data_IF_730251105803
#
_entry.id   IF_730251105803
#
_cell.length_a   1.000
_cell.length_b   1.000
_cell.length_c   1.000
_cell.angle_alpha   90.00
_cell.angle_beta   90.00
_cell.angle_gamma   90.00
#
_symmetry.space_group_name_H-M   'P 1'
#
loop_
_entity.id
_entity.type
_entity.pdbx_description
1 polymer ?
#
# COMPACT_ATOMS: atom_id res chain seq x y z
N UNK A 1 -5.75 -12.33 -34.80
CA UNK A 1 -6.72 -11.80 -33.14
C UNK A 1 -5.27 -10.78 -33.39
N UNK A 2 -5.31 -9.90 -32.54
CA UNK A 2 -4.69 -8.51 -32.29
C UNK A 2 -3.18 -9.18 -31.56
N UNK A 3 -2.30 -8.75 -31.59
CA UNK A 3 -0.76 -8.87 -31.06
C UNK A 3 -1.52 -7.89 -29.60
N UNK A 4 -0.69 -8.47 -28.61
CA UNK A 4 -0.77 -7.85 -27.24
C UNK A 4 0.35 -6.19 -27.36
N UNK A 5 -0.76 -5.80 -26.90
CA UNK A 5 0.26 -3.84 -27.12
C UNK A 5 -0.30 -3.46 -26.23
N UNK A 6 0.45 -2.31 -26.25
CA UNK A 6 -0.85 -0.75 -24.85
C UNK A 6 -2.04 -0.57 -25.50
N UNK A 7 -2.24 -0.60 -26.73
CA UNK A 7 -3.64 -0.05 -27.34
C UNK A 7 -4.77 -1.25 -26.82
N UNK A 8 -3.81 -2.81 -27.17
CA UNK A 8 -4.79 -3.93 -27.63
C UNK A 8 -5.02 -4.58 -25.85
N UNK A 9 -4.14 -4.01 -25.04
CA UNK A 9 -4.16 -4.50 -23.52
C UNK A 9 -5.62 -4.84 -22.74
N UNK A 10 -6.42 -5.94 -22.21
CA UNK A 10 -7.27 -5.52 -22.07
C UNK A 10 -7.30 -5.14 -20.57
N UNK A 11 -5.97 -5.42 -20.02
CA UNK A 11 -6.15 -4.47 -18.41
C UNK A 11 -5.73 -3.03 -18.52
N UNK A 12 -6.16 -2.24 -17.54
CA UNK A 12 -5.67 -1.11 -18.19
C UNK A 12 -4.02 -0.88 -17.55
N UNK A 13 -4.01 -1.53 -16.29
CA UNK A 13 -2.92 -1.47 -15.82
C UNK A 13 -1.45 -1.90 -16.76
N UNK A 14 -1.96 -2.57 -18.13
CA UNK A 14 -1.07 -3.38 -18.78
C UNK A 14 -1.15 -2.14 -20.14
N UNK A 15 -2.40 -1.51 -20.31
CA UNK A 15 -2.54 -0.71 -21.63
C UNK A 15 -1.95 0.70 -20.85
N UNK A 16 -3.42 1.57 -20.84
CA UNK A 16 -3.12 3.29 -20.92
C UNK A 16 -2.14 3.10 -19.30
N UNK A 17 -2.13 2.66 -18.33
CA UNK A 17 -1.37 3.08 -16.57
C UNK A 17 0.00 2.27 -17.05
N UNK A 18 0.56 1.77 -18.26
CA UNK A 18 1.91 1.16 -18.12
C UNK A 18 2.96 1.81 -17.85
N UNK A 19 3.00 2.84 -17.91
CA UNK A 19 4.16 4.31 -17.77
C UNK A 19 3.76 4.29 -16.07
N UNK A 20 3.07 4.00 -15.44
CA UNK A 20 2.79 4.06 -13.92
C UNK A 20 3.04 3.05 -13.07
N UNK A 21 2.23 1.61 -13.63
CA UNK A 21 2.73 0.42 -12.87
C UNK A 21 3.68 -0.47 -13.55
N UNK A 22 4.66 0.04 -14.50
CA UNK A 22 5.80 -1.21 -15.26
C UNK A 22 6.95 -1.67 -14.85
N UNK A 23 6.93 -1.02 -13.47
CA UNK A 23 8.22 -1.19 -12.71
C UNK A 23 7.66 -2.44 -11.77
N UNK A 24 6.14 -3.00 -11.80
CA UNK A 24 5.78 -4.03 -11.07
C UNK A 24 6.10 -5.06 -12.16
N UNK A 25 6.24 -5.06 -13.44
CA UNK A 25 6.35 -6.35 -14.12
C UNK A 25 7.47 -6.92 -13.50
N UNK A 26 8.41 -6.39 -12.93
CA UNK A 26 9.92 -7.26 -12.07
C UNK A 26 9.34 -8.07 -11.01
N UNK A 27 8.35 -7.83 -10.47
CA UNK A 27 7.76 -8.97 -9.21
C UNK A 27 6.57 -9.61 -9.83
N UNK A 28 5.48 -9.13 -10.67
CA UNK A 28 4.75 -9.70 -10.99
C UNK A 28 4.27 -10.09 -12.41
N UNK A 29 4.82 -10.39 -13.22
CA UNK A 29 4.63 -10.87 -14.55
C UNK A 29 4.70 -12.15 -14.47
N UNK A 30 4.20 -12.84 -15.67
CA UNK A 30 4.77 -14.03 -15.53
C UNK A 30 6.15 -14.74 -16.13
N UNK A 31 6.92 -13.32 -16.65
CA UNK A 31 8.22 -13.23 -16.64
C UNK A 31 8.90 -13.36 -15.08
N UNK A 32 8.78 -12.41 -14.47
CA UNK A 32 9.33 -12.29 -13.02
C UNK A 32 8.44 -13.97 -11.79
N UNK A 33 7.62 -14.37 -11.93
CA UNK A 33 7.28 -15.58 -11.34
C UNK A 33 8.05 -16.49 -11.99
N UNK A 34 8.59 -17.00 -13.24
CA UNK A 34 9.53 -17.80 -13.38
C UNK A 34 10.80 -17.52 -13.03
N UNK A 35 10.87 -16.38 -13.20
CA UNK A 35 12.86 -16.19 -12.56
C UNK A 35 12.92 -16.18 -10.73
N UNK A 36 11.75 -15.79 -10.00
CA UNK A 36 11.82 -16.18 -8.47
C UNK A 36 12.10 -17.98 -8.55
N UNK A 37 10.96 -18.45 -9.30
CA UNK A 37 11.02 -19.80 -9.01
C UNK A 37 12.52 -20.60 -9.36
N UNK A 38 13.33 -20.15 -10.72
CA UNK A 38 14.76 -20.10 -10.89
C UNK A 38 15.65 -20.30 -9.48
N UNK A 39 15.41 -18.87 -9.14
CA UNK A 39 16.20 -18.49 -8.22
C UNK A 39 15.75 -18.99 -6.66
N UNK A 40 14.85 -19.78 -6.37
CA UNK A 40 14.34 -20.31 -5.40
C UNK A 40 15.26 -21.79 -5.34
N UNK A 41 14.51 -22.33 -6.93
CA UNK A 41 15.50 -23.71 -7.18
C UNK A 41 17.11 -23.84 -6.97
N UNK A 42 17.79 -22.74 -7.41
CA UNK A 42 19.27 -22.89 -7.84
C UNK A 42 19.90 -22.34 -5.88
N UNK A 43 18.97 -21.54 -4.92
CA UNK A 43 19.44 -21.19 -3.88
C UNK A 43 19.33 -22.50 -3.20
N UNK A 44 17.93 -23.54 -3.29
CA UNK A 44 17.59 -24.57 -2.81
C UNK A 44 18.59 -25.82 -3.47
N UNK A 45 19.30 -26.09 -4.04
CA UNK A 45 19.96 -27.28 -4.79
C UNK A 45 21.69 -26.29 -4.02
N UNK A 46 21.93 -25.26 -3.89
CA UNK A 46 23.05 -24.68 -3.14
C UNK A 46 23.43 -24.81 -2.11
N UNK A 47 22.21 -24.91 -1.46
CA UNK A 47 21.98 -24.82 0.44
C UNK A 47 22.00 -26.86 0.26
N UNK A 48 21.53 -27.58 -0.48
CA UNK A 48 21.84 -28.95 -0.26
C UNK A 48 23.23 -29.59 -0.60
N UNK A 49 23.92 -28.51 -1.54
CA UNK A 49 25.16 -28.56 -1.57
C UNK A 49 25.97 -28.28 0.00
N UNK A 50 25.56 -27.56 0.59
CA UNK A 50 26.34 -26.71 1.78
C UNK A 50 26.16 -28.31 2.89
N UNK A 51 25.45 -29.44 2.68
CA UNK A 51 25.15 -30.62 3.37
C UNK A 51 26.37 -31.72 3.15
N UNK A 52 26.55 -32.17 4.66
CA UNK A 52 27.52 -33.41 3.81
C UNK A 52 26.73 -34.61 3.40
N UNK A 53 26.06 -34.17 2.17
CA UNK A 53 25.10 -35.33 1.71
C UNK A 53 26.06 -36.26 0.64
N UNK A 54 26.10 -37.55 0.84
CA UNK A 54 27.15 -38.47 0.41
C UNK A 54 27.22 -38.31 -1.10
N UNK A 55 26.59 -37.49 -2.10
CA UNK A 55 26.68 -37.66 -3.39
C UNK A 55 26.65 -35.90 -3.91
N UNK A 56 26.93 -35.02 -2.63
CA UNK A 56 26.67 -33.45 -2.76
C UNK A 56 27.94 -33.20 -2.37
N UNK A 57 28.75 -33.75 -1.39
CA UNK A 57 30.53 -33.54 -0.29
C UNK A 57 31.35 -33.10 -1.05
N UNK A 58 31.37 -33.47 -2.48
CA UNK A 58 32.42 -33.26 -3.52
C UNK A 58 31.90 -32.10 -4.83
N UNK A 59 30.68 -31.49 -4.60
CA UNK A 59 30.57 -30.85 -5.17
C UNK A 59 31.64 -29.33 -4.40
N UNK A 60 32.15 -28.72 -6.18
CA UNK A 60 32.67 -27.52 -5.70
C UNK A 60 32.36 -26.61 -5.73
N UNK A 61 31.97 -25.69 -4.79
CA UNK A 61 31.25 -24.79 -3.78
C UNK A 61 32.23 -23.02 -4.76
N UNK A 62 33.16 -23.25 -5.65
CA UNK A 62 33.44 -22.19 -6.39
C UNK A 62 32.64 -22.10 -7.29
N UNK A 63 31.60 -23.34 -7.70
CA UNK A 63 30.53 -22.78 -8.79
C UNK A 63 29.47 -22.04 -8.42
N UNK A 64 29.40 -21.92 -7.52
CA UNK A 64 27.90 -21.15 -7.01
C UNK A 64 27.70 -20.47 -7.59
N UNK A 65 28.27 -19.47 -7.63
CA UNK A 65 28.40 -18.21 -8.42
C UNK A 65 27.51 -18.59 -9.92
N UNK A 66 28.57 -19.31 -10.87
CA UNK A 66 28.03 -19.34 -11.84
C UNK A 66 26.44 -20.33 -11.84
N UNK A 67 26.11 -20.86 -11.17
CA UNK A 67 24.69 -21.26 -10.94
C UNK A 67 24.26 -20.10 -10.19
N UNK A 68 24.10 -19.15 -9.26
CA UNK A 68 23.57 -17.76 -9.18
C UNK A 68 23.27 -16.57 -10.14
N UNK A 69 24.34 -16.68 -10.86
CA UNK A 69 24.03 -16.41 -12.24
C UNK A 69 23.02 -16.99 -13.56
N UNK A 70 22.76 -17.66 -13.36
CA UNK A 70 20.78 -18.17 -14.17
C UNK A 70 20.30 -17.65 -14.12
N UNK A 71 19.94 -17.29 -13.04
CA UNK A 71 18.77 -16.50 -12.17
C UNK A 71 19.22 -14.67 -12.38
N UNK A 72 20.29 -14.72 -11.87
CA UNK A 72 20.78 -12.96 -11.70
C UNK A 72 20.15 -12.78 -13.30
N UNK A 73 20.86 -12.92 -14.56
CA UNK A 73 21.35 -13.15 -15.60
C UNK A 73 20.07 -13.17 -16.51
N UNK A 74 18.87 -13.89 -15.72
CA UNK A 74 17.70 -14.46 -16.77
C UNK A 74 17.27 -13.33 -17.44
N UNK A 75 17.17 -14.03 -18.36
CA UNK A 75 16.33 -12.85 -19.85
C UNK A 75 14.99 -13.59 -19.98
N UNK A 76 14.18 -12.91 -20.85
CA UNK A 76 13.00 -13.06 -21.67
C UNK A 76 12.93 -14.39 -22.63
N UNK A 77 14.31 -14.88 -23.27
CA UNK A 77 14.45 -16.07 -24.16
C UNK A 77 14.62 -17.63 -23.27
N UNK A 78 15.15 -17.03 -22.26
CA UNK A 78 15.11 -17.65 -20.94
C UNK A 78 13.62 -18.77 -20.88
N UNK A 79 12.60 -17.23 -20.40
CA UNK A 79 11.47 -17.69 -19.46
C UNK A 79 10.83 -18.26 -21.38
N UNK A 80 10.79 -17.86 -22.23
CA UNK A 80 10.19 -18.24 -23.55
C UNK A 80 10.76 -19.66 -23.67
N UNK A 81 12.04 -20.24 -23.28
CA UNK A 81 12.35 -21.67 -23.23
C UNK A 81 11.42 -22.42 -22.24
N UNK A 82 11.72 -21.52 -21.09
CA UNK A 82 10.80 -22.66 -20.05
C UNK A 82 9.21 -22.78 -20.55
N UNK A 83 8.66 -21.31 -21.14
CA UNK A 83 7.66 -21.98 -21.43
C UNK A 83 6.82 -22.75 -23.08
N UNK A 84 8.24 -23.32 -23.47
CA UNK A 84 7.91 -23.98 -24.82
C UNK A 84 7.88 -25.53 -23.81
N UNK A 85 8.96 -25.66 -22.94
CA UNK A 85 8.75 -26.89 -22.20
C UNK A 85 7.30 -27.71 -21.77
N UNK A 86 6.68 -26.39 -20.52
CA UNK A 86 5.62 -26.13 -20.13
C UNK A 86 4.32 -26.33 -21.48
N UNK A 87 5.02 -26.14 -22.55
CA UNK A 87 3.51 -26.29 -23.43
C UNK A 87 4.01 -27.95 -23.76
N UNK A 88 4.52 -28.76 -23.67
CA UNK A 88 4.81 -30.17 -23.49
C UNK A 88 4.51 -30.63 -22.49
N UNK A 89 5.02 -30.36 -21.40
CA UNK A 89 5.21 -31.14 -19.99
C UNK A 89 3.33 -30.68 -19.39
N UNK A 90 3.22 -29.59 -19.88
CA UNK A 90 1.44 -29.46 -19.39
C UNK A 90 2.08 -29.01 -17.66
N UNK A 91 3.17 -28.78 -17.35
CA UNK A 91 3.23 -28.63 -15.78
C UNK A 91 4.76 -27.15 -15.41
N UNK A 92 3.66 -26.38 -14.97
CA UNK A 92 5.01 -24.48 -14.97
C UNK A 92 6.10 -24.90 -14.35
N UNK A 93 6.26 -25.63 -12.76
CA UNK A 93 7.41 -25.56 -12.04
C UNK A 93 8.37 -26.84 -12.57
N UNK A 94 7.37 -28.00 -13.03
CA UNK A 94 8.49 -29.25 -13.72
C UNK A 94 9.41 -28.47 -15.13
N UNK A 95 8.75 -27.75 -15.59
CA UNK A 95 9.34 -26.99 -16.85
C UNK A 95 10.70 -26.30 -16.82
N UNK A 96 10.32 -25.40 -15.10
CA UNK A 96 11.85 -24.99 -14.33
C UNK A 96 13.07 -26.00 -14.09
N UNK A 97 12.13 -26.87 -13.68
CA UNK A 97 13.51 -28.07 -13.26
C UNK A 97 14.19 -28.32 -14.39
N UNK A 98 13.22 -28.88 -15.60
CA UNK A 98 13.74 -29.08 -16.53
C UNK A 98 14.84 -27.80 -17.60
N UNK A 99 14.70 -26.41 -17.35
CA UNK A 99 15.51 -25.43 -17.96
C UNK A 99 16.45 -25.58 -16.98
N UNK A 100 16.78 -25.76 -16.00
CA UNK A 100 17.90 -25.36 -14.65
C UNK A 100 18.64 -26.76 -15.11
N UNK A 101 18.14 -27.97 -15.51
CA UNK A 101 18.82 -29.10 -15.97
C UNK A 101 19.87 -28.93 -17.47
N UNK A 102 18.93 -28.14 -18.18
CA UNK A 102 19.81 -27.65 -19.16
C UNK A 102 20.44 -26.86 -19.14
N UNK A 103 20.53 -26.16 -17.83
CA UNK A 103 21.67 -24.75 -17.61
C UNK A 103 22.82 -25.58 -17.17
N UNK A 104 22.53 -27.06 -16.23
CA UNK A 104 23.82 -27.58 -16.05
C UNK A 104 24.63 -28.24 -17.01
N UNK A 105 24.02 -28.31 -18.05
CA UNK A 105 24.18 -29.33 -19.47
C UNK A 105 25.17 -28.30 -19.93
N UNK A 106 24.79 -26.79 -20.05
CA UNK A 106 25.47 -25.88 -20.77
C UNK A 106 26.76 -25.46 -19.74
N UNK A 107 26.95 -25.66 -18.52
CA UNK A 107 27.75 -25.42 -17.59
C UNK A 107 29.07 -26.33 -18.05
N UNK A 108 28.34 -27.52 -18.17
CA UNK A 108 29.15 -29.00 -18.10
C UNK A 108 29.65 -29.62 -16.61
N UNK A 109 30.23 -30.20 -16.33
CA UNK A 109 30.55 -31.23 -14.88
C UNK A 109 29.68 -31.42 -14.73
N UNK A 110 27.98 -31.16 -14.54
CA UNK A 110 27.42 -31.01 -13.55
C UNK A 110 26.40 -32.36 -13.30
N UNK A 111 26.29 -33.29 -14.60
CA UNK A 111 25.74 -33.89 -15.04
C UNK A 111 25.26 -34.97 -14.20
N UNK A 112 25.98 -35.86 -12.81
CA UNK A 112 25.71 -36.64 -11.70
C UNK A 112 25.15 -35.77 -10.52
N UNK A 113 24.74 -34.25 -11.32
CA UNK A 113 24.45 -33.38 -9.60
C UNK A 113 22.74 -32.75 -10.51
N UNK A 114 22.21 -33.21 -11.39
CA UNK A 114 21.08 -32.99 -11.86
C UNK A 114 19.56 -33.15 -11.12
N UNK A 115 20.04 -34.73 -10.55
CA UNK A 115 18.66 -35.40 -9.79
C UNK A 115 18.71 -34.67 -8.34
N UNK A 116 19.90 -33.79 -7.84
CA UNK A 116 19.18 -33.17 -7.00
C UNK A 116 18.53 -31.35 -7.18
N UNK A 117 18.57 -31.13 -8.46
CA UNK A 117 17.35 -30.54 -8.55
C UNK A 117 15.82 -30.53 -8.55
N UNK A 118 15.12 -29.44 -7.64
CA UNK A 118 14.06 -30.47 -7.11
C UNK A 118 13.67 -31.54 -6.40
N UNK A 119 14.89 -32.08 -5.55
CA UNK A 119 14.99 -33.09 -4.76
C UNK A 119 14.02 -32.83 -3.27
N UNK A 120 13.35 -33.67 -3.30
CA UNK A 120 12.54 -33.94 -2.46
C UNK A 120 10.79 -32.88 -1.99
N UNK A 121 11.12 -32.42 -2.97
CA UNK A 121 10.44 -30.65 -3.51
C UNK A 121 8.87 -31.42 -3.77
N UNK A 122 7.84 -30.70 -3.41
CA UNK A 122 6.92 -30.27 -4.27
C UNK A 122 6.38 -28.94 -5.10
N UNK A 123 5.93 -28.73 -5.77
CA UNK A 123 5.95 -27.39 -6.68
C UNK A 123 5.66 -26.18 -5.55
N UNK A 124 4.95 -26.70 -4.49
CA UNK A 124 4.24 -25.56 -3.75
C UNK A 124 5.80 -25.11 -2.94
N UNK A 125 6.34 -25.92 -2.32
CA UNK A 125 7.67 -25.68 -1.72
C UNK A 125 8.24 -24.26 -2.70
N UNK A 126 8.20 -24.41 -4.02
CA UNK A 126 8.89 -23.68 -4.95
C UNK A 126 7.66 -22.29 -5.30
N UNK A 127 6.56 -22.43 -5.40
CA UNK A 127 5.51 -21.32 -5.60
C UNK A 127 4.76 -20.59 -3.92
N UNK A 128 5.26 -21.70 -3.06
CA UNK A 128 4.71 -20.40 -1.66
C UNK A 128 6.30 -20.47 -1.44
N UNK A 129 7.76 -20.47 -1.98
CA UNK A 129 8.40 -18.87 -1.58
C UNK A 129 8.65 -18.27 -2.51
N UNK A 130 8.42 -18.89 -3.67
CA UNK A 130 8.90 -17.81 -4.83
C UNK A 130 7.74 -16.08 -4.72
N UNK A 131 6.55 -16.71 -4.75
CA UNK A 131 5.43 -15.62 -4.56
C UNK A 131 5.26 -14.52 -3.16
N UNK A 132 6.34 -14.69 -1.93
CA UNK A 132 6.22 -14.08 -0.88
C UNK A 132 7.22 -13.41 -1.14
N UNK A 133 8.44 -14.18 -2.20
CA UNK A 133 9.44 -13.63 -2.34
C UNK A 133 9.54 -12.07 -2.55
N UNK A 134 8.40 -11.66 -3.81
CA UNK A 134 8.74 -11.51 -4.86
C UNK A 134 7.34 -10.28 -4.32
N UNK A 135 6.95 -10.53 -3.30
CA UNK A 135 5.71 -10.13 -2.69
C UNK A 135 6.74 -8.58 -2.00
N UNK A 136 7.76 -9.54 -0.69
CA UNK A 136 8.46 -8.80 -0.10
C UNK A 136 9.36 -7.28 -0.92
N UNK A 137 10.12 -8.01 -2.39
CA UNK A 137 10.95 -7.29 -2.83
C UNK A 137 10.27 -5.98 -3.28
N UNK A 138 8.82 -6.49 -3.65
CA UNK A 138 7.72 -5.52 -4.59
C UNK A 138 6.87 -4.43 -3.75
N UNK A 139 7.24 -4.99 -2.35
CA UNK A 139 6.80 -4.02 -0.88
C UNK A 139 8.33 -2.88 -0.98
N UNK A 140 9.02 -3.47 -0.66
CA UNK A 140 10.81 -2.78 -0.71
C UNK A 140 10.67 -1.86 -1.69
N UNK A 141 10.71 -2.13 -2.99
CA UNK A 141 11.67 -1.52 -3.72
C UNK A 141 10.49 -0.70 -4.52
N UNK A 142 9.19 -0.49 -4.62
CA UNK A 142 8.02 0.01 -5.15
C UNK A 142 7.02 0.31 -4.44
N UNK A 143 6.26 -0.30 -3.15
CA UNK A 143 5.29 0.34 -2.43
C UNK A 143 5.59 1.21 -1.05
N UNK A 144 6.77 0.94 -0.77
CA UNK A 144 7.06 1.68 0.42
C UNK A 144 8.09 2.89 0.44
N UNK A 145 8.72 2.91 -1.00
CA UNK A 145 8.90 4.35 -1.63
C UNK A 145 7.89 5.14 -2.26
N UNK A 146 6.79 4.61 -2.39
CA UNK A 146 6.19 5.26 -3.54
C UNK A 146 5.00 5.90 -1.78
N UNK A 147 4.42 5.00 -1.21
CA UNK A 147 3.88 5.80 -0.24
C UNK A 147 5.13 6.64 0.92
N UNK A 148 5.73 6.23 1.00
CA UNK A 148 6.67 7.28 1.33
C UNK A 148 6.71 8.76 1.24
N UNK A 149 6.43 9.08 -0.19
CA UNK A 149 6.83 10.06 -0.95
C UNK A 149 5.65 10.62 -0.72
N UNK A 150 4.41 10.12 -0.69
CA UNK A 150 3.33 10.95 -0.48
C UNK A 150 2.93 11.62 0.71
N UNK A 151 3.62 10.66 2.03
CA UNK A 151 3.64 11.32 3.46
C UNK A 151 4.23 12.13 3.24
N UNK A 152 5.31 12.11 2.74
CA UNK A 152 6.40 13.53 3.22
C UNK A 152 5.69 14.42 2.36
N UNK A 153 5.39 14.29 1.50
CA UNK A 153 4.31 15.99 0.58
C UNK A 153 3.33 16.10 1.65
N UNK A 154 2.70 15.26 2.09
CA UNK A 154 1.31 15.56 2.96
C UNK A 154 2.04 16.27 4.43
N UNK A 155 3.47 16.06 5.12
CA UNK A 155 3.91 16.71 6.09
C UNK A 155 4.19 17.63 5.78
N UNK A 156 5.24 17.98 4.45
CA UNK A 156 5.32 19.18 3.80
C UNK A 156 4.46 19.82 3.79
N UNK A 157 3.34 19.68 3.43
CA UNK A 157 2.02 20.76 3.51
C UNK A 157 1.49 21.44 4.62
N UNK A 158 1.88 20.04 5.62
CA UNK A 158 1.20 20.43 6.66
C UNK A 158 2.09 21.12 7.71
N UNK A 159 3.37 21.42 7.44
CA UNK A 159 3.96 22.21 8.01
C UNK A 159 3.89 23.60 7.18
N UNK A 160 4.32 23.53 6.20
CA UNK A 160 3.71 25.16 5.28
C UNK A 160 2.75 25.58 5.72
N UNK A 161 1.39 24.96 5.90
CA UNK A 161 0.07 25.31 6.55
C UNK A 161 -0.51 25.32 7.61
N UNK A 162 0.73 25.12 9.07
CA UNK A 162 0.68 24.99 10.56
C UNK A 162 -0.15 26.17 10.56
N UNK A 163 0.06 27.27 10.01
CA UNK A 163 -0.46 28.51 11.21
C UNK A 163 -1.38 29.13 10.65
N UNK A 164 -2.27 28.58 9.22
CA UNK A 164 -3.48 28.99 8.92
C UNK A 164 -5.06 28.58 9.43
N UNK A 165 -5.77 29.14 10.11
CA UNK A 165 -7.01 29.25 10.76
C UNK A 165 -7.92 28.88 9.58
N UNK A 166 -8.57 27.25 9.98
CA UNK A 166 -9.45 27.29 8.68
C UNK A 166 -11.13 26.84 9.33
N UNK A 167 -11.58 26.99 9.19
CA UNK A 167 -13.22 26.63 9.36
C UNK A 167 -13.58 25.27 9.17
N UNK A 168 -13.50 24.60 10.72
CA UNK A 168 -13.76 23.14 10.16
C UNK A 168 -15.72 23.19 10.40
N UNK A 169 -15.62 21.84 9.81
CA UNK A 169 -17.44 21.61 9.33
C UNK A 169 -17.39 19.91 9.72
N UNK A 170 -18.33 19.80 10.70
CA UNK A 170 -19.18 18.62 11.09
C UNK A 170 -20.31 18.47 10.55
N UNK A 171 -21.02 17.42 10.51
CA UNK A 171 -22.45 17.25 9.37
C UNK A 171 -22.67 18.00 8.08
N UNK A 172 -21.44 18.28 7.56
CA UNK A 172 -21.59 19.67 6.52
C UNK A 172 -21.57 21.46 7.21
N UNK A 173 -21.84 21.59 8.44
CA UNK A 173 -22.21 22.56 9.23
C UNK A 173 -20.86 23.17 9.98
N UNK A 174 -20.70 24.47 9.56
CA UNK A 174 -19.63 24.84 10.48
C UNK A 174 -19.70 24.67 12.20
N UNK A 175 -18.17 24.68 12.32
CA UNK A 175 -17.90 24.09 13.53
C UNK A 175 -16.44 24.88 14.32
N UNK A 176 -16.37 24.57 15.09
CA UNK A 176 -15.10 25.03 16.10
C UNK A 176 -14.26 24.87 14.69
N UNK A 177 -13.13 26.68 15.13
CA UNK A 177 -11.88 26.25 13.81
C UNK A 177 -11.23 25.54 14.02
N UNK A 178 -10.00 25.46 13.22
CA UNK A 178 -9.05 24.21 13.18
C UNK A 178 -7.98 24.86 12.27
N UNK A 179 -6.74 24.40 12.28
CA UNK A 179 -5.64 25.00 11.22
C UNK A 179 -5.76 23.98 10.15
N UNK A 180 -5.44 24.50 9.14
CA UNK A 180 -5.16 23.29 7.69
C UNK A 180 -4.08 22.75 7.50
N UNK A 181 -3.23 23.10 8.31
CA UNK A 181 -1.72 22.06 8.30
C UNK A 181 -2.24 20.89 9.59
N UNK A 182 -2.44 21.16 10.35
CA UNK A 182 -3.57 20.21 11.48
C UNK A 182 -4.23 18.82 10.96
N UNK A 183 -5.11 19.64 9.95
CA UNK A 183 -5.84 18.92 8.89
C UNK A 183 -5.35 17.83 8.09
N UNK A 184 -4.52 18.30 7.92
CA UNK A 184 -3.63 17.79 6.56
C UNK A 184 -2.68 16.65 7.03
N UNK A 185 -1.82 17.25 8.30
CA UNK A 185 -1.15 16.11 8.78
C UNK A 185 -1.66 14.82 9.86
N UNK A 186 -3.26 14.69 9.74
CA UNK A 186 -4.07 13.66 10.04
C UNK A 186 -3.82 12.68 9.47
N UNK A 187 -3.92 12.79 8.08
CA UNK A 187 -3.72 11.96 6.86
C UNK A 187 -2.17 11.12 7.15
N UNK A 188 -1.29 12.18 6.92
CA UNK A 188 -0.23 11.89 7.22
C UNK A 188 0.51 11.21 8.49
N UNK A 189 0.11 10.84 9.34
CA UNK A 189 -0.80 10.59 10.81
C UNK A 189 -0.76 9.39 10.93
N UNK A 190 -2.05 8.90 10.33
CA UNK A 190 -2.68 8.18 9.88
C UNK A 190 -1.91 7.08 9.30
N UNK A 191 -1.51 7.65 7.44
CA UNK A 191 -0.93 6.53 7.14
C UNK A 191 0.74 6.02 7.57
N UNK A 192 1.23 6.83 7.95
CA UNK A 192 2.73 6.19 8.70
C UNK A 192 2.13 5.08 9.91
N UNK A 193 1.52 5.27 10.73
CA UNK A 193 0.70 4.32 11.87
C UNK A 193 0.74 3.52 11.11
N UNK A 194 -0.66 3.21 9.84
CA UNK A 194 -0.76 2.04 8.88
C UNK A 194 -0.06 1.41 8.24
N UNK A 195 1.10 2.25 7.66
CA UNK A 195 2.70 1.63 7.17
C UNK A 195 3.47 1.48 7.89
N UNK A 196 3.71 1.57 9.59
CA UNK A 196 4.41 0.60 10.41
C UNK A 196 3.40 -0.86 10.99
N UNK A 197 2.03 -0.92 10.37
CA UNK A 197 1.55 -2.15 10.98
C UNK A 197 1.75 -3.22 9.53
N UNK A 198 1.66 -2.49 8.26
CA UNK A 198 2.16 -3.22 7.08
C UNK A 198 3.94 -3.88 7.33
N UNK A 199 4.67 -2.98 7.45
CA UNK A 199 5.80 -3.19 7.99
C UNK A 199 6.08 -4.23 9.38
N UNK A 200 5.16 -4.13 10.24
CA UNK A 200 5.76 -5.40 10.91
C UNK A 200 4.74 -6.59 10.63
N UNK A 201 3.90 -6.83 9.71
CA UNK A 201 3.58 -8.16 8.71
C UNK A 201 4.09 -9.27 8.69
N UNK A 202 4.44 -10.03 9.04
CA UNK A 202 5.72 -11.34 8.65
C UNK A 202 5.18 -11.49 7.56
N UNK A 203 6.62 -12.02 6.26
CA UNK A 203 6.62 -12.01 5.17
C UNK A 203 6.79 -13.87 5.36
N UNK A 204 5.77 -14.65 5.24
CA UNK A 204 6.22 -16.32 5.63
C UNK A 204 6.28 -17.17 4.62
N UNK A 205 6.76 -18.51 4.25
CA UNK A 205 6.51 -19.09 3.51
C UNK A 205 6.76 -20.56 3.85
N UNK A 206 6.13 -21.61 3.23
CA UNK A 206 5.75 -23.12 3.06
C UNK A 206 6.63 -23.26 2.39
N UNK A 207 8.02 -24.61 3.39
CA UNK A 207 8.58 -25.17 3.13
C UNK A 207 8.39 -26.52 3.50
N UNK A 208 8.31 -27.54 2.95
CA UNK A 208 8.41 -28.51 3.59
C UNK A 208 7.74 -29.82 2.87
N UNK A 209 7.97 -29.88 1.58
CA UNK A 209 7.49 -31.39 0.80
C UNK A 209 5.93 -31.38 0.63
N UNK A 210 5.43 -32.40 0.14
CA UNK A 210 4.24 -32.53 -0.42
C UNK A 210 3.07 -32.59 0.61
N UNK A 211 3.12 -32.35 1.67
CA UNK A 211 2.68 -32.42 2.90
C UNK A 211 2.93 -31.47 4.27
N UNK A 212 4.23 -30.98 4.51
CA UNK A 212 4.50 -30.39 4.78
C UNK A 212 5.03 -30.52 5.89
N UNK A 213 6.09 -32.18 5.82
CA UNK A 213 6.46 -33.42 7.00
C UNK A 213 7.78 -33.49 6.54
N UNK A 214 8.56 -32.91 5.10
CA UNK A 214 9.33 -33.83 4.59
C UNK A 214 9.45 -34.87 4.16
N UNK A 215 8.46 -35.84 4.15
CA UNK A 215 8.21 -37.33 3.66
C UNK A 215 9.63 -37.34 3.00
N UNK A 216 9.47 -37.34 1.92
CA UNK A 216 10.89 -37.31 0.60
C UNK A 216 11.77 -37.56 1.14
N UNK A 217 12.04 -35.92 1.87
CA UNK A 217 13.63 -35.73 2.44
C UNK A 217 13.84 -37.09 3.53
N UNK A 218 13.22 -37.39 4.15
CA UNK A 218 13.44 -37.96 5.66
C UNK A 218 13.84 -39.29 5.03
N UNK A 219 12.66 -39.81 4.26
CA UNK A 219 12.82 -41.37 3.52
C UNK A 219 14.18 -41.81 3.19
N UNK A 220 14.76 -40.38 2.38
CA UNK A 220 16.29 -40.32 1.17
C UNK A 220 17.64 -40.26 2.26
N UNK A 221 16.95 -39.49 3.64
CA UNK A 221 17.92 -39.06 3.99
C UNK A 221 17.62 -39.07 5.82
N UNK A 222 17.53 -40.07 6.51
CA UNK A 222 16.05 -39.94 7.98
C UNK A 222 17.52 -39.33 9.06
N UNK A 223 18.75 -39.13 8.88
CA UNK A 223 19.82 -38.73 10.38
C UNK A 223 19.82 -37.11 9.91
N UNK A 224 19.28 -36.43 9.23
CA UNK A 224 19.16 -35.26 8.57
C UNK A 224 18.08 -34.31 9.46
N UNK A 225 17.94 -33.43 10.18
CA UNK A 225 17.03 -32.60 10.93
C UNK A 225 16.61 -31.60 9.32
N UNK A 226 15.62 -32.13 8.75
CA UNK A 226 15.36 -31.72 7.77
C UNK A 226 14.20 -30.05 8.18
N UNK A 227 13.45 -30.03 9.25
CA UNK A 227 12.61 -28.89 9.79
C UNK A 227 14.30 -27.95 9.99
N UNK A 228 15.92 -28.22 10.59
CA UNK A 228 15.63 -27.36 10.75
C UNK A 228 16.76 -26.55 9.74
N UNK A 229 16.83 -27.27 8.80
CA UNK A 229 17.42 -27.14 7.38
C UNK A 229 16.52 -26.16 6.37
N UNK A 230 14.96 -26.67 6.56
CA UNK A 230 14.17 -25.92 5.86
C UNK A 230 14.24 -24.27 6.85
N UNK A 231 14.30 -23.95 7.74
CA UNK A 231 13.76 -22.70 8.66
C UNK A 231 15.46 -21.94 8.17
N UNK A 232 16.69 -22.82 8.21
CA UNK A 232 17.79 -21.92 7.25
C UNK A 232 17.76 -21.93 6.20
N UNK A 233 17.02 -22.59 5.42
CA UNK A 233 16.97 -22.33 4.07
C UNK A 233 16.15 -21.15 3.68
N UNK A 234 14.73 -21.16 4.07
CA UNK A 234 13.85 -19.74 4.22
C UNK A 234 14.81 -18.81 4.61
N UNK A 235 14.96 -18.85 5.84
CA UNK A 235 15.16 -17.49 6.81
C UNK A 235 16.80 -17.06 6.05
N UNK A 236 17.76 -17.27 5.68
CA UNK A 236 18.95 -17.17 5.11
C UNK A 236 18.59 -16.83 3.93
N UNK A 237 18.59 -17.76 3.22
CA UNK A 237 18.64 -17.83 1.77
C UNK A 237 17.74 -16.94 0.89
N UNK A 238 16.90 -16.68 1.26
CA UNK A 238 15.22 -16.15 0.50
C UNK A 238 14.58 -15.32 2.12
N UNK A 239 15.37 -14.50 3.30
CA UNK A 239 14.72 -13.86 4.26
C UNK A 239 13.61 -13.46 4.57
N UNK A 240 12.95 -14.67 4.64
CA UNK A 240 11.68 -15.12 5.06
C UNK A 240 11.54 -15.55 6.09
N UNK A 241 10.30 -15.83 6.93
CA UNK A 241 9.81 -16.98 7.80
C UNK A 241 9.46 -18.14 7.50
N UNK A 242 9.71 -19.00 7.97
CA UNK A 242 9.30 -20.39 7.44
C UNK A 242 7.86 -20.53 8.48
N UNK A 243 6.97 -21.27 8.33
CA UNK A 243 5.68 -21.41 8.36
C UNK A 243 5.85 -23.22 9.00
N UNK A 244 5.62 -23.34 10.37
CA UNK A 244 6.09 -24.65 10.75
C UNK A 244 5.44 -25.68 10.45
N UNK A 245 3.94 -25.38 10.84
CA UNK A 245 3.20 -25.98 10.38
C UNK A 245 1.93 -25.94 8.99
N UNK A 246 2.35 -26.68 8.19
CA UNK A 246 1.36 -25.97 6.74
C UNK A 246 0.82 -27.54 6.33
N UNK A 247 -0.05 -27.55 5.26
CA UNK A 247 -0.22 -28.67 4.46
C UNK A 247 0.35 -28.65 3.18
N UNK A 248 0.27 -29.02 1.97
CA UNK A 248 1.00 -28.99 1.00
C UNK A 248 1.24 -27.67 0.24
N UNK A 249 0.20 -26.58 0.84
CA UNK A 249 0.40 -25.15 0.82
C UNK A 249 0.68 -24.10 2.16
N UNK A 250 1.39 -23.11 1.61
CA UNK A 250 1.16 -22.12 2.95
C UNK A 250 -0.49 -21.86 3.46
N UNK A 251 -0.38 -21.69 4.82
CA UNK A 251 -1.04 -20.90 5.53
C UNK A 251 -2.37 -20.08 5.22
N UNK A 252 -1.41 -19.09 4.46
CA UNK A 252 -1.69 -17.61 3.57
C UNK A 252 -2.21 -16.38 4.68
N UNK A 253 -2.24 -17.17 5.79
CA UNK A 253 -2.70 -15.99 6.69
C UNK A 253 -2.25 -14.94 7.29
N UNK A 254 -0.50 -14.86 7.25
CA UNK A 254 0.25 -13.68 6.92
C UNK A 254 -0.06 -12.88 5.52
N UNK A 255 -0.50 -13.74 4.59
CA UNK A 255 -0.13 -12.71 2.90
C UNK A 255 -1.86 -12.30 3.49
N UNK A 256 -2.78 -12.97 4.07
CA UNK A 256 -4.26 -12.18 4.01
C UNK A 256 -3.63 -10.50 5.02
N UNK A 257 -3.15 -10.57 6.45
CA UNK A 257 -2.70 -9.78 7.13
C UNK A 257 -2.09 -8.66 6.13
N UNK A 258 -0.99 -9.22 4.56
CA UNK A 258 -0.41 -8.18 4.41
C UNK A 258 -1.50 -7.17 3.75
N UNK A 259 -2.50 -7.94 2.58
CA UNK A 259 -3.42 -7.57 1.59
C UNK A 259 -4.80 -6.43 2.38
N UNK A 260 -4.79 -6.90 4.05
CA UNK A 260 -5.87 -6.05 4.83
C UNK A 260 -5.17 -4.37 5.37
N UNK A 261 -3.90 -4.62 5.54
CA UNK A 261 -3.18 -3.59 5.94
C UNK A 261 -2.91 -2.81 4.99
N UNK A 262 -2.77 -3.02 3.73
CA UNK A 262 -2.72 -2.63 2.40
C UNK A 262 -4.32 -2.05 2.03
N UNK A 263 -5.27 -2.45 2.22
CA UNK A 263 -6.32 -2.33 2.10
C UNK A 263 -6.97 -0.90 2.92
N UNK A 264 -6.41 -0.89 4.51
CA UNK A 264 -6.13 -0.16 5.51
C UNK A 264 -5.81 1.16 4.93
N UNK A 265 -4.47 1.34 4.34
CA UNK A 265 -3.58 1.87 3.52
C UNK A 265 -4.72 2.76 2.75
N UNK A 266 -5.15 2.02 1.53
CA UNK A 266 -5.92 2.57 0.57
C UNK A 266 -7.13 3.18 0.85
N UNK A 267 -7.44 2.86 2.05
CA UNK A 267 -8.76 3.58 2.34
C UNK A 267 -8.30 5.12 2.98
N UNK A 268 -7.85 5.27 3.84
CA UNK A 268 -7.16 6.56 3.85
C UNK A 268 -6.63 7.51 2.95
N UNK A 269 -6.22 6.97 2.01
CA UNK A 269 -6.21 7.77 0.84
C UNK A 269 -7.62 8.05 0.02
N UNK A 270 -8.07 6.87 0.12
CA UNK A 270 -9.47 7.38 -0.33
C UNK A 270 -9.78 8.53 0.47
N UNK A 271 -10.24 8.51 1.48
CA UNK A 271 -10.65 9.36 2.44
C UNK A 271 -10.11 10.95 2.15
N UNK A 272 -8.67 10.79 2.30
CA UNK A 272 -7.73 12.08 2.04
C UNK A 272 -7.93 12.50 0.27
N UNK A 273 -8.20 12.02 -0.56
CA UNK A 273 -8.45 12.34 -1.54
C UNK A 273 -9.67 12.83 -2.07
N UNK A 274 -10.83 12.43 -1.45
CA UNK A 274 -12.04 12.96 -0.80
C UNK A 274 -12.11 14.12 -0.57
N UNK A 275 -11.36 14.40 0.92
CA UNK A 275 -11.09 15.42 1.67
C UNK A 275 -10.77 16.75 0.53
N UNK A 276 -9.48 16.72 -0.25
CA UNK A 276 -8.65 17.40 -1.14
C UNK A 276 -9.95 17.50 -2.12
N UNK A 277 -10.62 16.84 -3.01
CA UNK A 277 -11.39 17.36 -3.76
C UNK A 277 -12.97 18.36 -3.46
N UNK A 278 -12.76 18.00 -1.78
CA UNK A 278 -13.96 18.66 -1.30
C UNK A 278 -13.42 20.22 -1.42
N UNK A 279 -12.42 20.56 -0.53
CA UNK A 279 -11.35 21.73 -0.31
C UNK A 279 -11.17 22.30 -1.96
N UNK A 280 -11.20 21.51 -3.00
CA UNK A 280 -11.24 22.60 -4.30
C UNK A 280 -12.69 22.81 -4.58
N UNK A 281 -13.26 22.08 -4.63
CA UNK A 281 -14.98 22.30 -4.42
C UNK A 281 -15.10 23.79 -3.72
N UNK A 282 -15.00 23.82 -2.30
CA UNK A 282 -15.05 24.86 -1.58
C UNK A 282 -14.23 26.26 -1.69
N UNK A 283 -12.87 26.25 -2.85
CA UNK A 283 -12.53 26.83 -3.48
C UNK A 283 -10.90 27.21 -2.52
N UNK A 284 -11.17 26.48 -1.11
CA UNK A 284 -9.71 26.64 -0.38
C UNK A 284 -8.53 26.34 -1.12
N UNK A 285 -9.01 25.46 -2.26
CA UNK A 285 -7.53 25.24 -3.31
C UNK A 285 -7.64 25.72 -4.71
N UNK A 286 -7.25 26.28 -5.58
CA UNK A 286 -7.21 26.22 -7.31
C UNK A 286 -6.31 25.39 -7.41
N UNK A 287 -6.01 24.91 -8.59
CA UNK A 287 -5.07 24.19 -9.62
C UNK A 287 -4.87 24.58 -10.48
N UNK A 288 -3.29 24.15 -10.78
CA UNK A 288 -2.13 24.92 -11.85
C UNK A 288 -2.46 24.04 -12.83
N UNK A 289 -2.55 25.22 -13.87
CA UNK A 289 -2.92 25.35 -15.14
C UNK A 289 -1.87 25.00 -16.04
N UNK A 290 -1.79 23.91 -16.64
CA UNK A 290 -0.41 23.26 -17.47
C UNK A 290 -0.67 24.03 -18.81
N UNK A 291 0.25 24.64 -19.52
CA UNK A 291 -0.08 25.14 -20.86
C UNK A 291 -0.59 23.96 -21.93
N UNK A 292 -2.02 23.79 -22.49
CA UNK A 292 -2.21 22.89 -23.43
C UNK A 292 -2.89 22.34 -22.87
N UNK A 293 -3.29 22.06 -21.61
CA UNK A 293 -4.44 21.15 -20.62
C UNK A 293 -5.61 21.50 -21.37
N UNK A 294 -6.43 20.86 -21.80
CA UNK A 294 -7.95 20.80 -21.79
C UNK A 294 -8.80 20.67 -20.36
N UNK A 295 -9.12 21.79 -19.47
CA UNK A 295 -9.88 21.35 -18.30
C UNK A 295 -10.96 20.56 -18.18
N UNK A 296 -12.05 21.02 -19.49
CA UNK A 296 -13.22 20.49 -19.83
C UNK A 296 -13.88 20.78 -21.06
N UNK A 297 -14.17 19.91 -22.00
CA UNK A 297 -14.48 19.82 -23.22
C UNK A 297 -15.40 20.80 -23.25
N UNK A 298 -16.06 21.49 -22.18
CA UNK A 298 -17.56 22.35 -23.17
C UNK A 298 -16.79 23.69 -22.15
N UNK A 299 -16.32 23.51 -21.34
CA UNK A 299 -16.32 25.00 -20.25
C UNK A 299 -14.28 25.02 -20.13
N UNK A 300 -13.95 26.35 -20.63
CA UNK A 300 -12.34 26.16 -20.74
C UNK A 300 -11.85 26.73 -19.46
N UNK A 301 -12.69 27.28 -18.48
CA UNK A 301 -12.33 27.92 -17.43
C UNK A 301 -12.10 26.66 -16.19
N UNK A 302 -12.86 25.70 -16.68
CA UNK A 302 -13.31 24.94 -15.26
C UNK A 302 -12.31 23.56 -15.51
N UNK A 303 -11.29 23.59 -14.49
CA UNK A 303 -10.38 22.83 -14.21
C UNK A 303 -10.78 21.33 -13.20
N UNK A 304 -10.97 20.48 -13.19
CA UNK A 304 -11.64 19.19 -12.85
C UNK A 304 -10.38 18.52 -12.30
N UNK A 305 -10.28 18.41 -10.87
CA UNK A 305 -9.86 17.50 -9.67
C UNK A 305 -9.53 16.08 -10.25
N UNK A 306 -9.16 15.74 -11.82
CA UNK A 306 -9.74 14.25 -12.02
C UNK A 306 -8.35 13.64 -11.75
N UNK A 307 -7.12 13.88 -10.89
CA UNK A 307 -6.18 13.36 -10.37
C UNK A 307 -6.95 12.51 -9.11
N UNK A 308 -7.59 13.12 -8.31
CA UNK A 308 -8.19 12.69 -7.34
C UNK A 308 -9.02 12.08 -6.97
N UNK A 309 -9.93 12.03 -8.24
CA UNK A 309 -11.16 11.19 -8.77
C UNK A 309 -10.49 10.00 -9.23
N UNK A 310 -9.62 9.81 -10.17
CA UNK A 310 -8.82 8.53 -10.32
C UNK A 310 -7.60 8.09 -9.99
N UNK A 311 -7.42 8.73 -8.35
CA UNK A 311 -6.85 8.08 -7.27
C UNK A 311 -8.13 7.37 -6.64
N UNK A 312 -9.05 7.61 -6.16
CA UNK A 312 -10.32 7.47 -5.42
C UNK A 312 -11.03 5.95 -6.70
N UNK A 313 -11.10 6.36 -7.43
CA UNK A 313 -11.29 5.21 -8.75
C UNK A 313 -10.53 3.45 -8.31
N UNK A 314 -8.72 4.14 -8.63
CA UNK A 314 -8.03 2.65 -9.10
C UNK A 314 -8.20 2.55 -7.43
N UNK A 315 -8.42 3.21 -6.12
CA UNK A 315 -7.78 2.84 -4.91
C UNK A 315 -9.43 1.75 -4.59
N UNK A 316 -10.27 2.27 -4.76
CA UNK A 316 -11.63 1.07 -4.76
C UNK A 316 -11.37 -0.23 -5.70
N UNK A 317 -10.92 -0.77 -7.02
CA UNK A 317 -10.48 -1.94 -7.34
C UNK A 317 -9.45 -2.41 -6.93
N UNK A 318 -8.54 -1.56 -6.04
CA UNK A 318 -7.17 -2.64 -5.51
C UNK A 318 -7.65 -2.81 -4.05
N UNK A 319 -8.82 -2.58 -3.02
CA UNK A 319 -9.53 -2.92 -2.06
C UNK A 319 -10.44 -3.88 -2.78
N UNK A 320 -11.33 -4.10 -3.51
CA UNK A 320 -12.11 -5.16 -4.04
C UNK A 320 -11.57 -6.37 -4.30
N UNK A 321 -9.87 -6.29 -5.01
CA UNK A 321 -9.20 -7.27 -4.90
C UNK A 321 -8.22 -8.15 -4.00
N UNK A 322 -8.01 -7.32 -3.12
CA UNK A 322 -7.39 -7.22 -1.88
C UNK A 322 -8.26 -7.85 -0.99
N UNK A 323 -8.89 -7.33 -0.40
CA UNK A 323 -9.97 -8.35 -0.26
C UNK A 323 -10.43 -9.69 -0.12
N UNK A 324 -10.63 -9.99 -1.29
CA UNK A 324 -11.18 -11.47 -1.98
C UNK A 324 -9.79 -12.12 -1.78
N UNK A 325 -8.62 -11.85 -2.32
CA UNK A 325 -6.92 -12.60 -2.01
C UNK A 325 -7.15 -12.91 -0.16
N UNK A 326 -7.25 -11.71 0.31
CA UNK A 326 -7.10 -12.10 2.26
C UNK A 326 -8.27 -12.92 2.51
N UNK A 327 -8.84 -12.67 2.28
CA UNK A 327 -10.70 -13.92 2.64
C UNK A 327 -10.62 -15.49 1.84
N UNK A 328 -10.19 -15.45 0.20
CA UNK A 328 -10.01 -16.40 -0.23
C UNK A 328 -8.78 -17.17 0.19
N UNK A 329 -7.86 -16.81 -0.21
CA UNK A 329 -6.25 -17.54 0.02
C UNK A 329 -6.03 -18.95 1.32
N UNK A 330 -6.33 -18.28 2.35
CA UNK A 330 -6.78 -19.08 3.73
C UNK A 330 -7.23 -20.53 4.05
N UNK A 331 -8.42 -20.64 2.69
CA UNK A 331 -9.35 -21.13 2.59
C UNK A 331 -9.46 -21.82 1.14
N UNK A 332 -9.19 -23.77 2.11
CA UNK A 332 -8.72 -24.40 0.49
C UNK A 332 -8.87 -25.77 1.25
N UNK A 333 -9.16 -26.85 0.64
CA UNK A 333 -9.74 -28.01 0.36
C UNK A 333 -8.54 -29.04 0.67
N UNK A 334 -8.66 -29.62 2.28
CA UNK A 334 -7.77 -30.58 3.05
C UNK A 334 -6.66 -30.33 2.46
N UNK A 335 -5.55 -30.98 1.80
CA UNK A 335 -4.21 -30.68 1.41
C UNK A 335 -4.12 -28.97 0.95
N UNK A 336 -4.83 -29.64 -0.54
CA UNK A 336 -4.87 -28.53 -1.56
C UNK A 336 -5.94 -28.57 -2.44
N UNK A 337 -6.33 -27.60 -3.02
CA UNK A 337 -7.12 -27.16 -4.36
C UNK A 337 -6.27 -26.48 -5.10
N UNK A 338 -6.61 -26.15 -6.38
CA UNK A 338 -5.83 -25.25 -7.48
C UNK A 338 -6.51 -23.73 -7.38
N UNK A 339 -7.42 -23.31 -6.35
CA UNK A 339 -7.96 -22.09 -6.91
C UNK A 339 -6.85 -20.88 -6.05
N UNK A 340 -6.26 -21.25 -5.08
CA UNK A 340 -4.89 -20.81 -4.79
C UNK A 340 -4.23 -20.18 -6.45
N UNK A 341 -3.27 -20.42 -6.74
CA UNK A 341 -2.63 -21.14 -8.03
C UNK A 341 -3.52 -19.73 -8.99
N UNK A 342 -5.02 -20.12 -8.79
CA UNK A 342 -6.02 -18.94 -10.08
C UNK A 342 -5.73 -17.76 -9.24
N UNK A 343 -5.88 -17.21 -8.18
CA UNK A 343 -6.49 -16.19 -7.71
C UNK A 343 -4.75 -15.28 -6.75
N UNK A 344 -3.28 -16.01 -7.13
CA UNK A 344 -2.07 -15.58 -7.06
C UNK A 344 -1.56 -14.99 -7.79
N UNK A 345 -2.13 -15.81 -9.05
CA UNK A 345 -1.36 -14.72 -10.29
C UNK A 345 -2.22 -13.26 -10.81
N UNK A 346 -3.18 -13.20 -9.82
CA UNK A 346 -3.93 -11.78 -9.78
C UNK A 346 -3.12 -10.54 -8.99
N UNK A 347 -1.88 -11.09 -7.58
CA UNK A 347 -1.49 -10.21 -7.12
C UNK A 347 -1.12 -8.91 -7.49
N UNK A 348 -0.29 -8.95 -8.38
CA UNK A 348 -0.16 -7.66 -9.48
C UNK A 348 -0.81 -6.49 -9.42
N UNK A 349 -2.47 -7.28 -9.57
CA UNK A 349 -3.82 -6.59 -10.37
C UNK A 349 -3.57 -5.07 -9.19
N UNK A 350 -3.82 -5.60 -7.62
CA UNK A 350 -4.16 -4.62 -6.64
C UNK A 350 -2.72 -3.55 -6.56
N UNK A 351 -1.52 -4.06 -6.27
CA UNK A 351 -0.24 -3.21 -6.09
C UNK A 351 -0.30 -2.24 -7.59
N UNK A 352 -0.70 -3.03 -8.80
CA UNK A 352 -1.04 -2.02 -10.17
C UNK A 352 -1.64 -0.41 -9.60
N UNK A 353 -3.08 -1.11 -9.27
CA UNK A 353 -4.03 -0.14 -9.18
C UNK A 353 -3.80 0.65 -7.67
N UNK A 354 -3.10 0.53 -6.92
CA UNK A 354 -2.71 1.62 -6.13
C UNK A 354 -1.33 2.01 -6.11
N UNK A 355 -0.49 1.70 -7.22
CA UNK A 355 1.07 2.53 -7.18
C UNK A 355 0.43 3.86 -8.28
N UNK A 356 -0.37 3.22 -9.35
CA UNK A 356 -1.13 4.24 -10.03
C UNK A 356 -1.81 4.77 -9.02
N UNK A 357 -2.79 5.08 -8.43
CA UNK A 357 -3.62 5.71 -7.30
C UNK A 357 -2.31 6.46 -6.52
N UNK A 358 -0.99 6.36 -5.78
CA UNK A 358 -0.61 7.27 -5.01
C UNK A 358 -0.01 7.85 -6.07
N UNK A 359 0.89 7.94 -7.18
CA UNK A 359 1.56 8.91 -8.35
C UNK A 359 0.31 10.21 -8.93
N UNK A 360 -1.54 9.18 -9.25
CA UNK A 360 -2.51 10.30 -9.21
C UNK A 360 -2.46 11.50 -7.92
N UNK A 361 -2.35 10.66 -6.95
CA UNK A 361 -2.52 11.82 -5.59
C UNK A 361 -1.35 13.11 -5.45
N UNK A 362 -0.31 11.69 -5.49
CA UNK A 362 0.63 13.62 -5.77
C UNK A 362 0.94 14.24 -6.89
N UNK A 363 0.48 13.57 -8.28
CA UNK A 363 -0.21 14.75 -9.46
C UNK A 363 -0.80 15.74 -8.68
N UNK A 364 -1.83 15.23 -8.61
CA UNK A 364 -3.07 16.48 -7.65
C UNK A 364 -2.46 16.85 -6.97
N UNK A 365 -1.60 16.39 -5.66
CA UNK A 365 -1.12 17.28 -4.48
C UNK A 365 0.00 18.64 -5.43
N UNK A 366 0.12 18.03 -5.90
CA UNK A 366 1.93 19.31 -6.82
C UNK A 366 1.10 20.00 -7.65
N UNK A 367 -0.40 19.97 -8.39
CA UNK A 367 -1.19 21.06 -8.53
C UNK A 367 -1.37 21.95 -7.55
N UNK A 368 -1.75 22.03 -6.60
CA UNK A 368 -2.69 23.01 -5.46
C UNK A 368 -2.09 24.25 -5.50
N UNK A 369 -2.70 25.16 -5.58
CA UNK A 369 -2.58 26.47 -5.19
C UNK A 369 -3.52 26.64 -3.64
N UNK A 370 -2.37 27.15 -3.03
CA UNK A 370 -3.73 27.31 -1.60
C UNK A 370 -4.66 29.31 -1.95
N UNK A 371 -5.70 29.41 -1.65
CA UNK A 371 -6.46 30.17 -1.44
C UNK A 371 -6.63 30.90 0.10
N UNK A 372 -5.76 31.61 0.44
CA UNK A 372 -5.76 32.01 1.46
C UNK A 372 -7.23 33.02 2.18
N UNK A 373 -7.54 33.88 1.16
CA UNK A 373 -8.37 34.43 1.20
C UNK A 373 -9.97 33.84 1.40
N UNK A 374 -10.15 32.94 0.24
CA UNK A 374 -11.15 32.04 0.76
C UNK A 374 -11.42 31.68 2.00
N UNK A 375 -10.51 30.63 2.19
CA UNK A 375 -10.03 30.52 3.70
C UNK A 375 -10.65 31.59 5.01
N UNK A 376 -9.84 32.72 4.83
CA UNK A 376 -10.07 34.07 5.51
C UNK A 376 -11.58 34.08 5.56
N UNK A 377 -12.46 34.23 4.37
CA UNK A 377 -13.67 34.95 4.41
C UNK A 377 -14.39 33.76 4.72
N UNK A 378 -14.64 32.51 4.43
CA UNK A 378 -15.20 31.38 4.75
C UNK A 378 -15.48 31.56 6.72
N UNK A 379 -14.06 31.42 7.50
CA UNK A 379 -14.37 31.61 8.61
C UNK A 379 -14.64 33.05 9.33
N UNK A 380 -14.08 34.13 9.05
CA UNK A 380 -14.56 35.31 9.01
C UNK A 380 -16.22 35.93 9.13
N UNK A 381 -17.05 35.00 8.10
CA UNK A 381 -18.73 34.95 7.91
C UNK A 381 -19.16 34.18 9.04
N UNK A 382 -18.49 33.50 10.17
CA UNK A 382 -18.84 32.34 10.92
C UNK A 382 -18.76 33.12 12.57
N UNK A 383 -18.61 34.46 12.52
CA UNK A 383 -18.57 34.67 14.14
C UNK A 383 -19.74 33.76 15.20
N UNK A 384 -20.53 32.74 14.92
CA UNK A 384 -21.09 32.01 15.78
C UNK A 384 -20.09 30.83 16.40
N UNK A 385 -18.95 30.35 16.11
CA UNK A 385 -17.75 29.42 16.43
C UNK A 385 -17.20 29.71 17.19
N UNK A 386 -17.25 30.96 17.78
CA UNK A 386 -16.96 31.16 18.82
C UNK A 386 -17.61 31.18 20.28
N UNK A 387 -18.79 30.83 20.02
CA UNK A 387 -20.16 30.66 21.09
C UNK A 387 -19.57 29.54 21.96
N UNK A 388 -18.78 28.55 21.27
CA UNK A 388 -18.17 27.81 22.58
C UNK A 388 -17.04 28.13 23.55
N UNK A 389 -16.32 28.89 23.08
CA UNK A 389 -14.87 29.13 23.24
C UNK A 389 -15.54 30.54 24.78
N UNK A 390 -16.65 31.28 24.08
CA UNK A 390 -17.45 32.04 25.32
C UNK A 390 -18.20 31.27 26.29
N UNK A 391 -19.15 30.40 26.14
CA UNK A 391 -19.69 29.24 26.90
C UNK A 391 -18.19 28.93 27.80
N UNK A 392 -17.10 28.18 27.25
CA UNK A 392 -16.14 27.69 28.19
C UNK A 392 -15.83 28.85 29.01
N UNK A 393 -15.54 30.05 28.61
CA UNK A 393 -14.74 30.74 29.68
C UNK A 393 -15.88 31.28 30.42
N UNK A 394 -17.02 31.42 30.10
CA UNK A 394 -18.09 31.38 31.31
C UNK A 394 -18.64 30.48 32.71
N UNK A 395 -18.24 29.39 32.20
CA UNK A 395 -18.40 28.16 33.03
C UNK A 395 -17.03 28.04 33.89
N UNK A 396 -15.78 28.91 33.26
CA UNK A 396 -14.72 28.96 34.54
C UNK A 396 -14.59 29.79 35.50
N UNK A 397 -16.04 30.95 34.78
CA UNK A 397 -16.11 32.28 36.13
C UNK A 397 -17.56 31.64 36.69
N UNK A 398 -17.65 30.26 36.87
CA UNK A 398 -18.83 30.07 37.44
C UNK A 398 -20.39 30.79 37.19
N UNK A 399 -20.50 31.28 35.31
CA UNK A 399 -21.42 32.14 35.41
C UNK A 399 -22.73 31.00 35.45
N UNK A 400 -23.81 31.89 36.10
CA UNK A 400 -25.60 31.08 35.53
C UNK A 400 -25.65 30.61 34.24
N UNK A 401 -25.98 29.68 33.80
CA UNK A 401 -26.37 28.93 32.87
C UNK A 401 -25.94 29.30 31.58
N UNK A 402 -24.84 29.68 31.29
CA UNK A 402 -23.82 29.85 30.40
C UNK A 402 -24.68 29.37 29.06
N UNK A 403 -25.13 28.33 28.72
CA UNK A 403 -25.52 27.54 27.59
C UNK A 403 -27.03 28.30 27.23
N UNK A 404 -27.86 28.95 27.74
CA UNK A 404 -28.68 29.15 27.96
C UNK A 404 -28.78 30.77 27.06
N UNK A 405 -28.19 31.64 28.02
CA UNK A 405 -27.44 32.95 27.79
C UNK A 405 -26.58 32.81 26.09
N UNK A 406 -25.86 32.20 25.57
CA UNK A 406 -25.56 31.69 24.48
C UNK A 406 -26.46 31.46 23.41
N UNK A 407 -27.62 30.41 23.92
CA UNK A 407 -28.49 29.78 22.53
C UNK A 407 -29.55 30.71 22.79
N UNK A 408 -29.92 31.86 23.20
CA UNK A 408 -30.94 33.16 23.00
C UNK A 408 -30.49 34.51 22.11
N UNK A 409 -28.71 34.22 21.86
CA UNK A 409 -28.06 35.37 21.23
C UNK A 409 -28.11 34.41 19.65
N UNK A 410 -27.71 32.92 19.97
CA UNK A 410 -27.42 32.40 18.43
C UNK A 410 -28.84 31.74 17.18
N UNK A 411 -30.02 31.86 18.35
CA UNK A 411 -31.49 31.25 17.87
C UNK A 411 -32.02 32.51 17.79
N UNK A 412 -31.71 33.73 17.07
CA UNK A 412 -32.59 34.90 17.00
C UNK A 412 -32.67 35.08 15.45
N UNK A 413 -32.54 34.23 14.51
CA UNK A 413 -32.84 34.22 12.96
C UNK A 413 -31.99 35.45 12.22
N UNK A 414 -30.80 36.12 13.30
CA UNK A 414 -29.78 37.34 12.72
C UNK A 414 -28.63 36.45 12.63
N UNK A 415 -28.01 37.32 11.40
CA UNK A 415 -26.50 36.89 11.07
C UNK A 415 -25.81 37.58 12.89
N UNK A 416 -24.80 36.59 13.38
CA UNK A 416 -24.18 36.60 14.23
C UNK A 416 -22.75 36.92 13.43
N UNK A 417 -22.50 38.56 13.32
CA UNK A 417 -21.26 38.75 13.35
C UNK A 417 -20.66 39.30 14.41
N UNK A 418 -19.58 40.10 14.45
CA UNK A 418 -18.55 40.70 15.39
C UNK A 418 -19.26 41.76 16.87
N UNK A 419 -19.80 42.57 15.81
CA UNK A 419 -20.43 43.83 16.97
C UNK A 419 -21.36 42.56 17.53
N UNK A 420 -22.72 42.11 17.21
CA UNK A 420 -23.57 41.12 17.84
C UNK A 420 -22.94 40.13 19.14
N UNK A 421 -21.84 39.90 18.41
CA UNK A 421 -20.80 39.08 19.70
C UNK A 421 -20.39 40.09 21.04
N UNK A 422 -19.65 41.39 20.38
CA UNK A 422 -19.22 42.47 21.22
C UNK A 422 -20.71 42.61 22.16
N UNK A 423 -21.86 42.91 21.59
CA UNK A 423 -22.77 43.76 21.95
C UNK A 423 -23.20 42.85 23.20
N UNK A 424 -23.36 40.96 23.16
CA UNK A 424 -23.46 40.35 23.73
C UNK A 424 -22.60 40.29 24.92
N UNK A 425 -21.35 40.45 25.04
CA UNK A 425 -20.19 40.37 25.96
C UNK A 425 -20.73 41.82 26.93
N UNK A 426 -21.02 42.40 26.03
CA UNK A 426 -21.83 43.66 27.11
C UNK A 426 -22.58 43.64 27.97
N UNK A 427 -23.14 43.00 27.67
CA UNK A 427 -24.64 42.30 28.74
C UNK A 427 -24.11 41.62 29.82
N UNK A 428 -22.89 40.73 29.55
CA UNK A 428 -22.62 40.08 30.76
C UNK A 428 -22.12 40.66 32.23
N UNK A 429 -22.88 39.89 32.87
CA UNK A 429 -22.46 40.44 34.25
C UNK A 429 -20.77 39.68 35.13
N UNK A 430 -20.02 39.79 34.26
CA UNK A 430 -18.46 39.59 34.47
C UNK A 430 -17.91 40.64 34.83
N UNK A 431 -16.43 40.50 35.50
CA UNK A 431 -15.57 41.47 35.76
C UNK A 431 -14.99 42.13 33.94
N UNK A 432 -14.82 43.71 34.44
CA UNK A 432 -14.23 43.77 32.88
C UNK A 432 -12.87 43.21 32.52
N UNK A 433 -12.09 42.61 33.49
CA UNK A 433 -10.82 41.66 32.32
C UNK A 433 -11.41 40.14 32.04
N UNK A 434 -12.70 39.85 32.22
CA UNK A 434 -13.11 38.50 31.94
C UNK A 434 -14.12 38.95 30.31
N UNK A 435 -14.21 40.43 30.52
CA UNK A 435 -14.69 40.91 29.18
C UNK A 435 -13.73 41.03 28.06
N UNK A 436 -12.93 41.72 28.58
CA UNK A 436 -11.43 42.15 27.85
C UNK A 436 -11.02 40.77 27.07
N UNK A 437 -10.79 39.51 27.86
CA UNK A 437 -10.34 38.20 27.55
C UNK A 437 -11.03 37.65 26.36
N UNK A 438 -13.09 38.06 26.99
CA UNK A 438 -13.92 37.37 25.92
C UNK A 438 -13.68 38.33 24.38
N UNK A 439 -13.64 39.76 24.81
CA UNK A 439 -13.91 40.64 23.08
C UNK A 439 -12.25 40.11 22.48
N UNK A 440 -11.01 39.64 23.21
CA UNK A 440 -9.94 39.11 22.14
C UNK A 440 -10.06 37.92 21.69
N UNK A 441 -11.01 37.02 21.72
CA UNK A 441 -11.41 36.35 21.36
C UNK A 441 -11.87 36.30 19.83
N UNK A 442 -11.22 35.72 18.50
CA UNK A 442 -12.25 35.65 17.35
C UNK A 442 -12.12 34.15 16.80
N UNK A 443 -13.02 34.31 15.21
CA UNK A 443 -13.03 32.88 15.02
C UNK A 443 -11.36 32.01 14.38
N UNK A 444 -10.54 33.19 14.14
CA UNK A 444 -8.96 32.88 13.79
C UNK A 444 -7.86 32.80 14.52
N UNK A 445 -8.41 33.14 16.06
CA UNK A 445 -7.64 32.82 17.20
C UNK A 445 -7.89 31.68 17.56
N UNK A 446 -9.69 31.16 17.75
CA UNK A 446 -9.79 30.19 18.63
C UNK A 446 -9.51 28.99 17.49
N UNK A 447 -8.15 28.69 17.53
CA UNK A 447 -8.03 27.44 16.51
C UNK A 447 -7.23 26.24 17.47
N UNK A 448 -7.12 26.44 19.06
CA UNK A 448 -6.10 25.58 19.74
C UNK A 448 -4.80 25.79 19.75
N UNK A 449 -3.81 24.53 19.70
CA UNK A 449 -2.70 24.65 20.10
C UNK A 449 -2.27 23.68 18.80
#
# INVERSE_FOLDING_TARGET
MMELDLLTAISPIDGRYRSKAGALAAYFSEFALIKYRVQVEIEYFITLCELPLPKLKSFDSARFESLRDIYRNFSEADAQRIKEIESVTNHDVKAVEYFIKEQFDKLGGLESYKEFIHFGLTSQDINNTSVPLSIKDALNDVYYPQIQKLIDQLTAYAEEWKDIPMLAKTHGQPASPTRLGKEIMVFAYRLNRQLAVLKACPITAKFGGATGNYNAHHVAYPEFDWKAFGNKFVAEKLGLEREEYTTQISNYDNLGAIFDAMKRINTIMIDMNRDFWQYISMEYFKQKIKAGEVGSSAMPHKVNPIDFENAEGNLGMANAVLEHLSSKLPVSRLQRDLTDSTVLRNIGVPFGHTVIAIQSSLKGLGKLLLNEHKIYEDLDNCWSVVAEAIQTILRREAYPHPYEALKALTRTNQAINEASIKDFIETLNVSEDIKKELRAITPHNYTGM
#
